data_IF_917746543734
#
_entry.id   IF_917746543734
#
_cell.length_a   1.000
_cell.length_b   1.000
_cell.length_c   1.000
_cell.angle_alpha   90.00
_cell.angle_beta   90.00
_cell.angle_gamma   90.00
#
_symmetry.space_group_name_H-M   'P 1'
#
loop_
_entity.id
_entity.type
_entity.pdbx_description
1 polymer ?
#
# COMPACT_ATOMS: atom_id res chain seq x y z
N UNK A 1 5.88 14.98 2.59
CA UNK A 1 5.24 14.27 1.46
C UNK A 1 6.45 13.56 0.88
N UNK A 2 7.32 14.13 0.51
CA UNK A 2 8.27 13.92 -0.66
C UNK A 2 8.85 12.39 -0.43
N UNK A 3 9.09 11.79 0.56
CA UNK A 3 9.30 10.60 0.40
C UNK A 3 8.44 9.61 0.54
N UNK A 4 6.95 9.68 0.59
CA UNK A 4 6.25 9.04 0.48
C UNK A 4 5.87 9.17 -1.28
N UNK A 5 5.69 10.08 -1.87
CA UNK A 5 5.81 10.34 -3.42
C UNK A 5 6.91 9.30 -4.12
N UNK A 6 8.15 9.60 -3.85
CA UNK A 6 9.46 8.61 -4.26
C UNK A 6 9.35 7.33 -3.78
N UNK A 7 8.63 6.83 -2.69
CA UNK A 7 8.28 5.54 -2.45
C UNK A 7 7.45 5.06 -3.60
N UNK A 8 6.05 5.40 -3.54
CA UNK A 8 5.42 5.22 -4.75
C UNK A 8 5.86 5.21 -6.01
N UNK A 9 6.67 6.02 -6.62
CA UNK A 9 7.20 5.88 -7.67
C UNK A 9 8.08 4.69 -8.24
N UNK A 10 8.93 4.46 -7.23
CA UNK A 10 9.65 3.24 -7.09
C UNK A 10 8.86 2.35 -7.12
N UNK A 11 7.87 2.19 -6.63
CA UNK A 11 7.06 0.85 -6.00
C UNK A 11 6.23 0.99 -8.15
N UNK A 12 6.16 1.47 -8.41
CA UNK A 12 5.15 1.67 -9.81
C UNK A 12 6.57 1.10 -10.30
N UNK A 13 7.75 1.65 -10.69
CA UNK A 13 8.76 1.18 -11.34
C UNK A 13 8.90 -0.33 -11.44
N UNK A 14 9.25 -0.76 -9.94
CA UNK A 14 9.69 -2.10 -10.21
C UNK A 14 8.50 -3.43 -9.42
N UNK A 15 7.45 -2.81 -9.91
CA UNK A 15 6.03 -3.70 -9.67
C UNK A 15 5.94 -5.14 -10.79
N UNK A 16 6.95 -4.78 -11.55
CA UNK A 16 6.66 -6.21 -12.32
C UNK A 16 6.53 -5.82 -13.96
N UNK A 17 5.83 -4.61 -14.46
CA UNK A 17 5.62 -3.91 -15.61
C UNK A 17 6.72 -3.69 -16.30
N UNK A 18 7.77 -3.40 -15.84
CA UNK A 18 9.16 -2.97 -17.09
C UNK A 18 9.55 -4.33 -16.67
N UNK A 19 9.68 -5.24 -16.51
CA UNK A 19 9.70 -6.64 -16.65
C UNK A 19 9.05 -7.21 -17.88
N UNK A 20 8.26 -7.16 -17.76
CA UNK A 20 7.22 -7.77 -19.28
C UNK A 20 7.24 -6.22 -19.95
N UNK A 21 7.03 -5.01 -20.06
CA UNK A 21 7.21 -4.03 -21.05
C UNK A 21 8.92 -4.25 -21.68
N UNK A 22 9.57 -5.34 -22.19
CA UNK A 22 10.79 -5.50 -22.58
C UNK A 22 11.25 -4.28 -23.46
N UNK A 23 12.38 -3.74 -22.69
CA UNK A 23 12.81 -2.50 -23.00
C UNK A 23 13.28 -2.25 -24.62
N UNK A 24 12.33 -2.19 -24.86
CA UNK A 24 13.01 -2.02 -26.45
C UNK A 24 13.15 -0.11 -26.72
N UNK A 25 14.53 0.07 -25.96
CA UNK A 25 15.33 1.18 -26.22
C UNK A 25 16.80 0.51 -26.69
N UNK A 26 17.31 1.35 -27.64
CA UNK A 26 18.05 0.84 -28.33
C UNK A 26 19.74 0.92 -27.41
N UNK A 27 19.32 1.25 -26.06
CA UNK A 27 20.85 1.13 -25.56
C UNK A 27 20.09 0.50 -24.16
N UNK A 28 20.06 -0.68 -24.32
CA UNK A 28 19.66 -1.62 -22.96
C UNK A 28 21.24 -1.73 -22.19
N UNK A 29 20.73 -0.91 -20.61
CA UNK A 29 21.69 -1.25 -19.64
C UNK A 29 21.47 -2.08 -19.19
N UNK A 30 22.91 -3.07 -18.92
CA UNK A 30 23.32 -4.20 -18.98
C UNK A 30 22.24 -4.62 -17.79
N UNK A 31 22.10 -5.92 -17.85
CA UNK A 31 20.63 -6.72 -16.81
C UNK A 31 21.61 -6.62 -15.42
N UNK A 32 22.77 -6.43 -15.09
CA UNK A 32 23.35 -6.39 -13.41
C UNK A 32 22.88 -5.02 -12.92
N UNK A 33 22.85 -3.87 -14.13
CA UNK A 33 22.46 -2.54 -13.40
C UNK A 33 21.20 -2.12 -13.06
N UNK A 34 20.56 -2.55 -13.64
CA UNK A 34 18.80 -2.85 -13.62
C UNK A 34 18.44 -3.72 -12.51
N UNK A 35 19.37 -4.90 -11.96
CA UNK A 35 18.80 -5.63 -10.85
C UNK A 35 19.32 -5.23 -9.50
N UNK A 36 20.75 -4.24 -9.87
CA UNK A 36 21.21 -3.66 -8.59
C UNK A 36 20.37 -2.11 -8.03
N UNK A 37 19.63 -1.51 -9.00
CA UNK A 37 18.84 -0.54 -9.42
C UNK A 37 16.97 -1.30 -8.43
N UNK A 38 17.24 -2.20 -8.57
CA UNK A 38 15.62 -2.76 -8.60
C UNK A 38 15.90 -3.27 -6.83
N UNK A 39 17.23 -3.50 -6.43
CA UNK A 39 17.43 -4.02 -5.00
C UNK A 39 17.55 -2.71 -4.01
N UNK A 40 18.22 -1.57 -4.47
CA UNK A 40 18.23 -0.74 -4.30
C UNK A 40 16.74 0.29 -3.78
N UNK A 41 16.18 0.41 -4.81
CA UNK A 41 14.72 1.16 -4.74
C UNK A 41 13.52 -0.09 -3.78
N UNK A 42 13.77 -1.51 -3.66
CA UNK A 42 13.27 -2.16 -2.90
C UNK A 42 13.62 -1.72 -1.27
N UNK A 43 14.94 -1.68 -0.85
CA UNK A 43 15.35 -1.18 0.17
C UNK A 43 14.80 -0.01 0.63
N UNK A 44 15.10 1.31 -0.12
CA UNK A 44 14.64 2.34 0.06
C UNK A 44 13.03 2.74 0.52
N UNK A 45 12.18 1.49 -0.49
CA UNK A 45 10.61 1.47 0.02
C UNK A 45 10.69 0.52 1.05
N UNK A 46 11.21 -0.20 1.56
CA UNK A 46 11.45 -1.08 2.85
C UNK A 46 11.63 -0.17 4.43
N UNK A 47 12.49 0.41 3.75
CA UNK A 47 13.25 2.04 5.39
C UNK A 47 12.12 2.88 5.15
N UNK A 48 11.40 3.01 4.08
CA UNK A 48 10.14 4.32 3.91
C UNK A 48 9.18 3.34 4.82
N UNK A 49 8.74 2.49 4.14
CA UNK A 49 7.53 1.88 4.99
C UNK A 49 7.76 1.45 6.43
N UNK A 50 9.35 1.15 7.28
CA UNK A 50 9.67 0.84 8.45
C UNK A 50 9.69 2.21 9.44
N UNK A 51 9.86 3.37 8.61
CA UNK A 51 9.38 4.77 9.39
C UNK A 51 8.33 5.09 9.94
N UNK A 52 7.33 4.20 9.20
CA UNK A 52 5.77 4.41 10.21
C UNK A 52 5.38 3.07 10.78
N UNK A 53 6.23 1.92 10.91
CA UNK A 53 5.62 0.39 11.21
C UNK A 53 6.81 -0.08 12.64
N UNK A 54 6.00 0.88 13.61
CA UNK A 54 6.29 0.58 14.86
C UNK A 54 5.82 -0.89 15.15
N UNK A 55 7.04 -2.29 15.59
CA UNK A 55 6.55 -3.40 15.97
C UNK A 55 6.25 -4.10 16.89
N UNK A 56 5.81 -3.37 18.44
CA UNK A 56 5.57 -3.68 19.38
C UNK A 56 3.44 -3.18 19.16
N UNK A 57 3.93 -1.78 18.46
CA UNK A 57 2.04 -1.59 17.80
C UNK A 57 1.23 -2.63 17.19
N UNK A 58 2.29 -3.07 16.04
CA UNK A 58 1.88 -3.62 15.03
C UNK A 58 1.51 -5.44 15.25
N UNK A 59 2.96 -5.80 16.69
CA UNK A 59 2.13 -7.02 17.69
C UNK A 59 1.25 -7.08 17.97
N UNK A 60 0.92 -6.07 19.08
CA UNK A 60 -0.17 -6.07 19.70
C UNK A 60 -1.48 -5.56 19.24
N UNK A 61 -1.68 -5.10 17.88
CA UNK A 61 -2.96 -5.07 17.06
C UNK A 61 -3.00 -5.96 16.40
N UNK A 62 -2.14 -7.18 15.73
CA UNK A 62 -1.97 -8.18 15.18
C UNK A 62 -2.70 -9.07 16.11
N UNK A 63 -2.42 -9.52 17.74
CA UNK A 63 -3.09 -10.10 18.10
C UNK A 63 -4.23 -10.24 19.14
N UNK A 64 -4.61 -8.97 18.74
CA UNK A 64 -6.27 -8.88 19.31
C UNK A 64 -7.16 -8.27 18.49
N UNK A 65 -6.95 -8.17 16.99
CA UNK A 65 -7.53 -7.55 16.44
C UNK A 65 -8.10 -5.77 16.76
N UNK A 66 -8.06 -5.61 18.25
CA UNK A 66 -9.09 -4.94 18.57
C UNK A 66 -9.12 -3.69 17.95
N UNK A 67 -10.25 -2.35 18.04
CA UNK A 67 -10.92 -1.16 17.28
C UNK A 67 -9.43 -0.35 17.53
N UNK A 68 -9.64 -0.36 19.12
CA UNK A 68 -8.58 0.34 19.70
C UNK A 68 -7.16 0.37 18.78
N UNK A 69 -6.93 -0.68 19.51
CA UNK A 69 -5.36 -0.83 18.45
C UNK A 69 -4.74 -0.75 16.88
N UNK A 70 -5.64 -1.05 16.50
CA UNK A 70 -5.64 -0.75 14.81
C UNK A 70 -5.67 0.99 14.77
N UNK A 71 -6.78 1.56 15.51
CA UNK A 71 -6.37 2.89 15.66
C UNK A 71 -5.54 3.48 16.03
N UNK A 72 -4.41 3.00 16.93
CA UNK A 72 -3.40 3.70 17.13
C UNK A 72 -2.27 3.28 16.29
N UNK A 73 -2.45 2.14 15.56
CA UNK A 73 -1.40 1.82 14.24
C UNK A 73 -1.47 2.77 13.25
N UNK A 74 -3.02 2.84 12.91
CA UNK A 74 -3.52 4.48 12.16
C UNK A 74 -3.20 5.44 11.95
N UNK A 75 -3.28 6.06 13.56
CA UNK A 75 -2.49 7.08 13.74
C UNK A 75 -1.12 7.65 13.63
N UNK A 76 -0.04 6.27 13.99
CA UNK A 76 0.95 6.23 14.42
C UNK A 76 1.68 6.24 12.72
N UNK A 77 0.75 5.51 12.14
CA UNK A 77 1.50 5.77 10.51
C UNK A 77 0.91 6.85 9.92
N UNK A 78 -0.23 8.10 10.34
CA UNK A 78 -0.36 8.41 9.44
C UNK A 78 0.70 9.79 8.77
N UNK A 79 0.20 9.76 7.49
CA UNK A 79 0.71 11.23 6.75
C UNK A 79 -0.16 12.36 6.14
N UNK A 80 -0.39 13.31 7.16
CA UNK A 80 -1.19 13.88 6.92
C UNK A 80 -1.27 14.88 5.54
N UNK A 81 -0.17 14.73 5.20
CA UNK A 81 -0.38 15.56 3.66
C UNK A 81 -0.89 14.88 2.55
N UNK A 82 -0.90 13.36 2.98
CA UNK A 82 -1.35 12.15 2.12
C UNK A 82 -2.91 12.21 1.60
N UNK A 83 -3.68 12.67 2.73
CA UNK A 83 -5.07 13.09 2.23
C UNK A 83 -5.63 14.14 1.40
N UNK A 84 -4.92 14.62 1.16
CA UNK A 84 -4.91 15.55 -0.14
C UNK A 84 -4.87 15.43 -1.48
N UNK A 85 -3.93 14.00 -1.48
CA UNK A 85 -3.97 13.14 -2.54
C UNK A 85 -5.14 12.95 -3.28
N UNK A 86 -5.31 13.15 -4.41
CA UNK A 86 -6.87 11.99 -5.37
C UNK A 86 -5.94 11.73 -6.05
N UNK A 87 -6.76 10.18 -6.36
CA UNK A 87 -6.14 8.95 -6.73
C UNK A 87 -7.20 8.89 -7.97
N UNK A 88 -6.72 8.78 -9.02
CA UNK A 88 -7.45 7.84 -9.91
C UNK A 88 -8.42 6.68 -10.07
N UNK A 89 -8.83 6.25 -10.80
CA UNK A 89 -9.28 4.64 -10.25
C UNK A 89 -7.81 3.49 -10.57
N UNK A 90 -7.36 4.00 -12.10
CA UNK A 90 -6.25 3.18 -12.31
C UNK A 90 -5.20 3.08 -11.51
N UNK A 91 -4.85 4.24 -11.08
CA UNK A 91 -3.93 4.45 -9.56
C UNK A 91 -4.01 3.42 -8.46
N UNK A 92 -5.43 3.73 -8.34
CA UNK A 92 -6.08 2.95 -6.83
C UNK A 92 -5.80 0.99 -7.32
N UNK A 93 -6.31 0.82 -8.48
CA UNK A 93 -6.06 -0.45 -9.23
C UNK A 93 -4.91 -1.16 -9.36
N UNK A 94 -3.69 -0.26 -9.47
CA UNK A 94 -2.73 -0.74 -9.54
C UNK A 94 -2.22 -1.39 -8.21
N UNK A 95 -2.31 -0.60 -6.85
CA UNK A 95 -2.12 -0.67 -5.28
C UNK A 95 -2.90 -1.61 -4.81
N UNK A 96 -4.11 -2.46 -5.20
CA UNK A 96 -5.19 -3.74 -5.17
C UNK A 96 -4.02 -4.65 -5.90
N UNK A 97 -3.88 -4.33 -7.40
CA UNK A 97 -3.01 -5.30 -7.83
C UNK A 97 -1.94 -6.12 -6.98
N UNK A 98 -1.03 -5.24 -7.03
CA UNK A 98 0.04 -5.08 -6.02
C UNK A 98 0.18 -5.81 -4.88
N UNK A 99 -0.68 -5.69 -3.77
CA UNK A 99 -1.08 -6.64 -2.91
C UNK A 99 -0.91 -8.22 -3.37
N UNK A 100 -0.87 -8.76 -4.32
CA UNK A 100 -0.89 -9.58 -5.01
C UNK A 100 0.77 -10.23 -5.52
N UNK A 101 1.50 -9.31 -5.02
CA UNK A 101 3.03 -9.50 -5.70
C UNK A 101 3.45 -10.18 -4.98
N UNK A 102 4.60 -11.09 -6.19
CA UNK A 102 5.62 -11.93 -5.12
C UNK A 102 6.44 -11.34 -4.15
N UNK A 103 6.97 -9.68 -4.59
CA UNK A 103 7.63 -8.69 -3.16
C UNK A 103 7.16 -8.77 -2.43
N UNK A 104 7.48 -8.67 -0.71
CA UNK A 104 6.52 -8.52 0.76
C UNK A 104 7.05 -7.60 0.42
N UNK A 105 7.93 -6.32 0.02
CA UNK A 105 8.08 -4.89 -0.02
C UNK A 105 6.87 -4.17 -0.49
N UNK A 106 6.54 -4.78 -1.56
CA UNK A 106 5.69 -3.92 -2.42
C UNK A 106 4.36 -3.92 -2.10
N UNK A 107 4.02 -5.60 -1.96
CA UNK A 107 2.90 -5.77 -0.83
C UNK A 107 2.45 -4.65 0.36
N UNK A 108 3.71 -4.42 1.19
CA UNK A 108 4.00 -3.52 2.04
C UNK A 108 3.54 -2.00 2.21
N UNK A 109 3.88 -1.70 0.83
CA UNK A 109 4.12 -0.56 0.40
C UNK A 109 2.71 -0.32 -0.05
N UNK A 110 1.87 -1.24 -1.22
CA UNK A 110 0.42 -1.17 -1.52
C UNK A 110 0.12 -0.45 -0.15
N UNK A 111 -0.30 -2.20 0.85
CA UNK A 111 -0.85 -1.50 2.16
C UNK A 111 -0.92 -0.50 2.56
N UNK A 112 -0.06 0.12 2.97
CA UNK A 112 0.62 1.60 3.10
C UNK A 112 0.09 2.52 2.70
N UNK A 113 0.11 2.22 1.39
CA UNK A 113 -0.39 3.64 0.33
C UNK A 113 -1.87 3.84 0.55
N UNK A 114 -2.46 2.68 0.39
CA UNK A 114 -4.11 2.11 0.43
C UNK A 114 -4.57 3.06 1.96
N UNK A 115 -3.52 2.40 2.88
CA UNK A 115 -3.92 3.13 4.68
C UNK A 115 -4.32 4.63 4.19
N UNK A 116 -3.17 5.17 4.12
CA UNK A 116 -2.91 6.37 3.60
C UNK A 116 -4.19 7.03 3.36
N UNK A 117 -4.30 6.79 1.75
CA UNK A 117 -5.51 7.20 1.20
C UNK A 117 -7.02 6.98 1.64
N UNK A 118 -7.40 6.29 2.67
CA UNK A 118 -8.52 5.13 3.27
C UNK A 118 -8.59 6.38 4.77
N UNK A 119 -7.31 7.19 5.03
CA UNK A 119 -7.37 7.17 6.32
C UNK A 119 -8.72 8.42 6.89
N UNK A 120 -9.58 8.00 7.73
CA UNK A 120 -10.30 9.03 8.36
C UNK A 120 -9.80 10.45 8.45
N UNK A 121 -11.09 11.30 8.04
CA UNK A 121 -10.78 12.56 7.84
C UNK A 121 -9.93 13.33 7.31
N UNK A 122 -9.35 12.39 5.63
CA UNK A 122 -8.56 12.61 4.58
C UNK A 122 -9.57 13.46 3.81
N UNK A 123 -9.13 14.48 2.81
CA UNK A 123 -10.29 15.41 2.13
C UNK A 123 -10.64 14.46 1.09
N UNK A 124 -9.80 13.41 0.14
CA UNK A 124 -10.55 12.47 -0.71
C UNK A 124 -10.62 11.08 0.10
N UNK A 125 -10.18 10.55 1.18
CA UNK A 125 -10.78 9.51 1.80
C UNK A 125 -12.29 8.81 1.23
N UNK A 126 -13.26 9.65 1.36
CA UNK A 126 -14.49 8.46 0.77
C UNK A 126 -14.31 8.61 -1.06
N UNK A 127 -13.83 9.21 -1.81
CA UNK A 127 -13.58 8.95 -2.48
C UNK A 127 -12.36 7.77 -3.22
N UNK A 128 -11.49 7.53 -2.08
CA UNK A 128 -10.97 6.13 -2.66
C UNK A 128 -11.89 4.93 -2.22
N UNK A 129 -12.25 5.04 -0.76
CA UNK A 129 -13.19 4.37 -0.74
C UNK A 129 -13.70 3.68 -1.84
N UNK A 130 -15.06 4.56 -2.31
CA UNK A 130 -15.40 4.18 -3.81
C UNK A 130 -14.95 3.33 -4.63
N UNK A 131 -13.58 4.25 -5.18
CA UNK A 131 -12.40 3.63 -6.03
C UNK A 131 -12.73 1.86 -5.48
N UNK A 132 -11.96 1.84 -4.61
CA UNK A 132 -11.78 0.58 -3.86
C UNK A 132 -13.03 -0.31 -4.07
N UNK A 133 -13.97 0.13 -3.76
CA UNK A 133 -15.60 -0.93 -3.44
C UNK A 133 -15.74 -1.12 -5.26
N UNK A 134 -15.58 -0.31 -6.19
CA UNK A 134 -15.75 -0.23 -7.21
C UNK A 134 -14.54 -1.28 -8.20
N UNK A 135 -13.63 -1.51 -7.34
CA UNK A 135 -12.65 -2.25 -7.80
C UNK A 135 -12.51 -3.64 -7.34
N UNK A 136 -13.83 -3.89 -6.34
CA UNK A 136 -14.44 -5.06 -5.47
C UNK A 136 -13.08 -5.55 -4.39
N UNK A 137 -12.01 -4.18 -4.38
CA UNK A 137 -10.87 -4.91 -3.45
C UNK A 137 -11.07 -5.36 -1.89
N UNK A 138 -12.00 -5.41 -1.33
CA UNK A 138 -12.20 -5.88 -0.28
C UNK A 138 -11.80 -7.61 -0.05
N UNK A 139 -12.00 -8.07 -1.73
CA UNK A 139 -12.02 -9.54 -1.31
C UNK A 139 -10.20 -9.79 -1.08
N UNK A 140 -9.46 -8.64 -2.10
CA UNK A 140 -8.08 -8.65 -1.83
C UNK A 140 -7.11 -8.50 -0.68
N UNK A 141 -8.25 -7.29 0.09
CA UNK A 141 -7.43 -6.84 1.54
C UNK A 141 -8.08 -7.72 2.76
N UNK A 142 -9.12 -8.36 1.78
CA UNK A 142 -9.00 -9.82 2.77
C UNK A 142 -7.90 -11.34 2.92
N UNK A 143 -7.75 -11.40 2.18
CA UNK A 143 -6.78 -12.23 1.56
C UNK A 143 -5.51 -11.72 1.98
N UNK A 144 -4.53 -10.01 1.46
CA UNK A 144 -3.88 -9.56 2.47
C UNK A 144 -3.83 -9.85 3.99
N UNK A 145 -4.37 -9.32 4.48
CA UNK A 145 -4.63 -9.40 5.76
C UNK A 145 -4.86 -11.10 6.44
N UNK A 146 -5.20 -11.84 5.49
CA UNK A 146 -5.27 -13.20 6.25
C UNK A 146 -3.93 -13.87 5.58
N UNK A 147 -2.82 -13.50 4.94
CA UNK A 147 -1.82 -14.48 4.49
C UNK A 147 -1.02 -14.82 5.66
N UNK A 148 -0.79 -16.03 5.39
CA UNK A 148 -0.01 -16.62 6.29
C UNK A 148 1.68 -16.20 6.38
N UNK A 149 1.98 -15.77 4.91
CA UNK A 149 3.82 -15.66 4.78
C UNK A 149 3.65 -13.87 4.37
N UNK A 150 2.37 -13.49 4.41
CA UNK A 150 2.71 -11.81 4.32
C UNK A 150 3.23 -11.00 5.56
N UNK A 151 4.34 -9.81 5.34
CA UNK A 151 4.40 -9.20 6.34
C UNK A 151 3.48 -8.39 7.08
N UNK A 152 4.00 -8.51 8.68
CA UNK A 152 2.98 -8.25 9.81
C UNK A 152 2.41 -7.19 9.04
N UNK A 153 3.16 -5.82 9.03
CA UNK A 153 2.51 -4.31 8.48
C UNK A 153 2.11 -4.52 7.49
N UNK A 154 2.30 -5.13 6.47
CA UNK A 154 1.00 -5.36 5.16
C UNK A 154 -0.37 -6.17 5.83
N UNK A 155 -0.56 -6.98 6.41
CA UNK A 155 -1.78 -7.66 6.93
C UNK A 155 -2.30 -6.57 8.01
N UNK A 156 -1.72 -5.98 8.71
CA UNK A 156 -2.26 -4.96 9.77
C UNK A 156 -2.87 -3.79 9.07
N UNK A 157 -2.18 -3.17 7.93
CA UNK A 157 -2.33 -1.95 6.95
C UNK A 157 -3.57 -2.44 6.47
N UNK A 158 -4.21 -3.46 5.70
CA UNK A 158 -4.60 -4.01 4.70
C UNK A 158 -5.92 -4.37 5.86
N UNK A 159 -5.70 -4.77 7.00
CA UNK A 159 -6.69 -4.98 7.89
C UNK A 159 -8.11 -3.58 8.17
N UNK A 160 -6.60 -2.20 8.29
CA UNK A 160 -7.35 -0.77 8.72
C UNK A 160 -7.81 -0.69 7.94
N UNK A 161 -7.35 -0.61 6.47
CA UNK A 161 -8.09 -0.19 5.47
C UNK A 161 -9.49 -0.43 4.90
N UNK A 162 -9.56 -2.30 5.49
CA UNK A 162 -11.20 -2.66 5.40
C UNK A 162 -11.85 -1.98 6.31
N UNK A 163 -11.41 -1.84 7.65
CA UNK A 163 -12.41 -1.48 8.43
C UNK A 163 -12.83 0.43 8.13
N UNK A 164 -11.80 1.38 7.43
CA UNK A 164 -11.62 2.12 6.91
C UNK A 164 -13.26 2.68 5.59
N UNK A 165 -13.03 1.18 4.78
CA UNK A 165 -13.94 0.99 3.78
C UNK A 165 -15.25 0.79 4.42
N UNK A 166 -15.80 0.09 5.87
CA UNK A 166 -16.88 0.17 6.31
C UNK A 166 -17.47 1.50 6.81
N UNK A 167 -16.72 2.51 7.21
CA UNK A 167 -16.94 3.97 7.57
C UNK A 167 -17.36 4.93 5.89
N UNK A 168 -17.29 4.30 4.91
CA UNK A 168 -17.37 4.87 3.95
C UNK A 168 -18.35 3.88 3.07
N UNK A 169 -19.61 3.55 3.63
CA UNK A 169 -20.77 2.61 2.63
C UNK A 169 -20.43 3.06 1.12
N UNK A 170 -20.78 1.82 0.35
CA UNK A 170 -20.65 2.08 -1.03
C UNK A 170 -22.09 3.14 -0.90
N UNK A 171 -22.02 4.33 -1.80
CA UNK A 171 -23.42 4.27 -2.38
C UNK A 171 -24.18 3.38 -2.97
N UNK A 172 -25.45 3.42 -2.75
CA UNK A 172 -26.22 2.42 -3.34
C UNK A 172 -26.67 2.75 -4.84
N UNK A 173 -25.90 2.65 -5.78
CA UNK A 173 -26.58 3.36 -6.88
C UNK A 173 -27.95 2.24 -7.57
#
# INVERSE_FOLDING_TARGET
MARFMAALALAYMFDGRMDEAGMQCDSAPKTGSLEAARRMAMRHIEAFVQTFSDQQSLSVAATSWAPAALAQVAEAARIHEAGHLRCSGAEVGRFVVMLRNGSTVLKSCAAFALLQFTMPGGRHAMHHASLLHKAVAGRVLRAAAAAATAPLQAKVFARIVLRNLEHYPAEAM
#
